data_IF_319539997241
#
_entry.id   IF_319539997241
#
_cell.length_a   1.000
_cell.length_b   1.000
_cell.length_c   1.000
_cell.angle_alpha   90.00
_cell.angle_beta   90.00
_cell.angle_gamma   90.00
#
_symmetry.space_group_name_H-M   'P 1'
#
loop_
_entity.id
_entity.type
_entity.pdbx_description
1 polymer ?
#
# COMPACT_ATOMS: atom_id res chain seq x y z
N UNK A 1 13.85 -22.19 -12.00
CA UNK A 1 13.52 -20.37 -13.05
C UNK A 1 14.13 -19.42 -11.68
N UNK A 2 15.18 -19.16 -12.45
CA UNK A 2 15.71 -18.00 -12.00
C UNK A 2 15.51 -16.69 -11.88
N UNK A 3 15.02 -15.79 -11.01
CA UNK A 3 14.49 -14.18 -11.12
C UNK A 3 15.55 -13.70 -12.21
N UNK A 4 15.45 -12.55 -12.59
CA UNK A 4 16.68 -11.96 -13.23
C UNK A 4 16.81 -10.42 -12.13
N UNK A 5 17.59 -10.05 -11.40
CA UNK A 5 17.88 -9.09 -11.02
C UNK A 5 18.47 -7.92 -11.81
N UNK A 6 17.91 -7.09 -10.94
CA UNK A 6 17.86 -5.37 -11.64
C UNK A 6 18.97 -5.02 -11.41
N UNK A 7 19.75 -4.14 -13.07
CA UNK A 7 20.70 -3.39 -12.34
C UNK A 7 20.95 -2.26 -11.92
N UNK A 8 21.78 -1.72 -11.40
CA UNK A 8 22.13 -0.04 -10.64
C UNK A 8 21.40 1.20 -11.01
N UNK A 9 21.29 1.23 -12.18
CA UNK A 9 20.94 2.23 -13.15
C UNK A 9 19.20 2.14 -13.68
N UNK A 10 18.44 1.07 -12.92
CA UNK A 10 17.19 1.02 -13.68
C UNK A 10 16.32 1.99 -13.36
N UNK A 11 15.76 2.69 -14.31
CA UNK A 11 14.49 3.59 -14.32
C UNK A 11 12.88 2.83 -13.94
N UNK A 12 12.52 3.57 -13.00
CA UNK A 12 10.85 2.98 -13.06
C UNK A 12 10.13 3.09 -14.67
N UNK A 13 9.44 1.53 -14.58
CA UNK A 13 8.88 1.33 -15.23
C UNK A 13 7.81 1.65 -15.21
N UNK A 14 7.14 1.32 -16.47
CA UNK A 14 5.69 1.56 -16.62
C UNK A 14 4.31 0.72 -16.08
N UNK A 15 5.14 -0.53 -15.82
CA UNK A 15 4.45 -1.29 -14.67
C UNK A 15 4.15 -1.43 -13.60
N UNK A 16 5.25 -0.58 -12.97
CA UNK A 16 5.40 0.21 -11.41
C UNK A 16 4.50 1.31 -11.36
N UNK A 17 4.59 1.94 -12.14
CA UNK A 17 3.36 3.02 -12.44
C UNK A 17 2.02 2.99 -12.54
N UNK A 18 2.16 1.55 -13.14
CA UNK A 18 0.22 1.30 -13.24
C UNK A 18 0.16 0.36 -12.09
N UNK A 19 0.60 0.09 -11.11
CA UNK A 19 0.34 -0.40 -9.77
C UNK A 19 0.41 0.79 -9.02
N UNK A 20 0.63 1.94 -9.25
CA UNK A 20 0.85 3.01 -8.24
C UNK A 20 -0.37 3.50 -8.79
N UNK A 21 -1.17 3.66 -9.75
CA UNK A 21 -2.16 4.25 -10.17
C UNK A 21 -3.49 3.44 -9.50
N UNK A 22 -3.23 1.82 -9.22
CA UNK A 22 -4.03 1.04 -8.46
C UNK A 22 -4.16 1.44 -7.13
N UNK A 23 -3.08 1.49 -6.54
CA UNK A 23 -2.89 1.89 -5.01
C UNK A 23 -3.39 3.16 -4.90
N UNK A 24 -3.54 4.17 -5.87
CA UNK A 24 -4.23 5.45 -5.42
C UNK A 24 -5.97 5.77 -5.07
N UNK A 25 -6.66 4.32 -5.52
CA UNK A 25 -7.75 3.62 -5.57
C UNK A 25 -7.76 3.53 -4.21
N UNK A 26 -7.00 3.56 -3.50
CA UNK A 26 -6.72 2.76 -1.69
C UNK A 26 -6.67 4.06 -1.11
N UNK A 27 -6.12 5.67 -1.74
CA UNK A 27 -6.07 6.66 -1.18
C UNK A 27 -7.38 7.56 -0.78
N UNK A 28 -7.66 7.14 -2.05
CA UNK A 28 -8.91 8.27 -2.99
C UNK A 28 -10.25 7.39 -1.56
N UNK A 29 -10.35 5.76 -1.29
CA UNK A 29 -11.79 5.20 -0.69
C UNK A 29 -11.40 5.83 1.14
N UNK A 30 -9.98 5.62 1.38
CA UNK A 30 -9.82 6.00 3.00
C UNK A 30 -10.19 8.05 3.07
N UNK A 31 -9.51 8.38 1.81
CA UNK A 31 -10.31 9.93 2.47
C UNK A 31 -11.94 9.99 1.93
N UNK A 32 -12.14 9.27 1.52
CA UNK A 32 -13.73 9.16 1.37
C UNK A 32 -14.39 8.45 2.63
N UNK A 33 -13.90 7.96 3.21
CA UNK A 33 -14.45 6.92 4.33
C UNK A 33 -14.87 8.06 5.51
N UNK A 34 -13.00 8.85 5.45
CA UNK A 34 -12.75 10.00 6.28
C UNK A 34 -13.98 11.21 6.48
N UNK A 35 -14.22 11.77 5.05
CA UNK A 35 -15.78 12.16 4.77
C UNK A 35 -16.77 11.87 5.17
N UNK A 36 -17.08 10.63 5.26
CA UNK A 36 -18.41 10.15 5.54
C UNK A 36 -18.41 9.79 7.21
N UNK A 37 -17.20 9.90 7.52
CA UNK A 37 -17.10 9.50 8.92
C UNK A 37 -16.28 10.67 9.41
N UNK A 38 -16.30 11.51 9.77
CA UNK A 38 -15.52 12.62 10.14
C UNK A 38 -15.21 12.65 11.91
N UNK A 39 -14.94 11.86 12.29
CA UNK A 39 -15.14 11.15 13.77
C UNK A 39 -13.47 10.40 14.25
N UNK A 40 -13.02 11.07 15.15
CA UNK A 40 -12.01 10.16 15.84
C UNK A 40 -11.74 8.94 15.40
N UNK A 41 -12.47 8.43 15.68
CA UNK A 41 -13.03 6.43 15.01
C UNK A 41 -12.90 6.35 14.07
N UNK A 42 -13.43 7.37 12.71
CA UNK A 42 -13.37 7.39 11.32
C UNK A 42 -11.96 7.44 11.21
N UNK A 43 -11.12 8.12 11.46
CA UNK A 43 -10.17 8.71 11.08
C UNK A 43 -8.83 7.70 11.58
N UNK A 44 -9.20 6.47 12.73
CA UNK A 44 -8.45 6.09 12.95
C UNK A 44 -8.43 4.63 11.91
N UNK A 45 -9.50 4.44 11.79
CA UNK A 45 -9.90 2.86 10.80
C UNK A 45 -9.62 3.23 9.27
N UNK A 46 -9.56 4.92 8.86
CA UNK A 46 -8.83 4.95 7.55
C UNK A 46 -7.49 5.05 7.63
N UNK A 47 -7.20 5.77 8.81
CA UNK A 47 -5.31 4.92 8.97
C UNK A 47 -4.57 4.21 9.18
N UNK A 48 -5.25 2.80 10.06
CA UNK A 48 -5.82 1.95 10.03
C UNK A 48 -5.29 0.86 8.79
N UNK A 49 -6.30 0.62 7.84
CA UNK A 49 -6.65 0.50 6.28
C UNK A 49 -5.14 0.91 5.72
N UNK A 50 -5.01 2.10 5.80
CA UNK A 50 -4.53 2.98 5.06
C UNK A 50 -2.87 2.75 5.14
N UNK A 51 -2.49 2.54 6.54
CA UNK A 51 -1.48 1.92 7.31
C UNK A 51 -0.73 0.70 6.70
N UNK A 52 -1.73 -0.69 6.44
CA UNK A 52 -1.88 -1.66 6.04
C UNK A 52 -1.82 -1.67 4.28
N UNK A 53 -2.37 -0.92 3.67
CA UNK A 53 -2.04 -0.72 1.78
C UNK A 53 -0.76 -0.30 2.03
N UNK A 54 -0.21 0.83 2.38
CA UNK A 54 0.80 1.81 2.20
C UNK A 54 2.02 1.01 2.68
N UNK A 55 2.03 0.09 3.55
CA UNK A 55 3.05 -0.95 4.17
C UNK A 55 3.43 -2.34 2.78
N UNK A 56 1.60 -2.96 2.41
CA UNK A 56 1.96 -3.48 1.33
C UNK A 56 2.75 -3.00 -0.11
N UNK A 57 2.27 -1.63 -0.26
CA UNK A 57 3.12 -0.81 -1.44
C UNK A 57 4.61 -0.63 -1.30
N UNK A 58 4.75 -0.26 -0.03
CA UNK A 58 6.35 0.11 0.15
C UNK A 58 7.06 -1.23 -0.12
N UNK A 59 6.30 -2.52 0.23
CA UNK A 59 6.98 -3.87 0.11
C UNK A 59 7.28 -4.08 -1.39
N UNK A 60 6.47 -3.71 -2.21
CA UNK A 60 6.92 -4.14 -3.48
C UNK A 60 7.42 -2.74 -4.48
N UNK A 61 7.41 -1.49 -3.90
CA UNK A 61 8.20 -0.81 -4.56
C UNK A 61 9.98 -1.35 -3.59
N UNK A 62 10.00 -1.81 -2.71
CA UNK A 62 11.44 -2.78 -2.58
C UNK A 62 11.79 -3.76 -3.30
N UNK A 63 10.69 -4.76 -3.87
CA UNK A 63 10.91 -5.71 -4.46
C UNK A 63 11.76 -5.31 -5.94
N UNK A 64 10.36 -4.56 -6.47
CA UNK A 64 10.75 -4.32 -7.68
C UNK A 64 12.26 -3.49 -7.92
N UNK A 65 12.65 -2.36 -6.91
CA UNK A 65 14.01 -2.02 -7.24
C UNK A 65 15.20 -3.54 -7.18
N UNK A 66 14.83 -4.47 -6.82
CA UNK A 66 16.05 -6.23 -6.89
C UNK A 66 15.46 -6.86 -8.10
N UNK A 67 14.10 -6.87 -8.19
CA UNK A 67 13.87 -7.74 -9.14
C UNK A 67 13.36 -7.43 -10.45
N UNK A 68 13.74 -7.64 -11.23
CA UNK A 68 13.18 -7.50 -12.54
C UNK A 68 12.03 -7.47 -13.45
N UNK A 69 11.33 -6.10 -12.97
CA UNK A 69 9.94 -5.94 -13.19
C UNK A 69 9.03 -6.73 -15.06
N UNK A 70 10.19 -7.04 -15.37
CA UNK A 70 9.85 -7.26 -16.94
C UNK A 70 9.96 -9.00 -17.18
N UNK A 71 10.38 -9.53 -16.04
CA UNK A 71 10.43 -11.09 -15.63
C UNK A 71 9.13 -11.63 -15.73
N UNK A 72 8.55 -12.33 -16.95
CA UNK A 72 6.95 -12.66 -17.04
C UNK A 72 6.78 -13.54 -16.00
N UNK A 73 7.17 -13.61 -14.50
CA UNK A 73 6.52 -14.07 -13.48
C UNK A 73 6.33 -13.48 -12.52
N UNK A 74 7.63 -12.15 -12.17
CA UNK A 74 7.22 -10.90 -11.80
C UNK A 74 6.25 -10.17 -11.72
N UNK A 75 5.90 -10.39 -13.66
CA UNK A 75 4.74 -9.03 -14.12
C UNK A 75 3.47 -9.81 -13.53
N UNK A 76 3.19 -11.19 -13.81
CA UNK A 76 2.12 -11.83 -13.38
C UNK A 76 1.83 -11.93 -11.87
N UNK A 77 2.78 -11.68 -11.17
CA UNK A 77 3.02 -11.93 -9.40
C UNK A 77 2.03 -10.45 -8.92
N UNK A 78 2.93 -9.33 -10.06
CA UNK A 78 2.48 -8.01 -9.70
C UNK A 78 0.77 -8.13 -10.58
N UNK A 79 0.44 -8.13 -11.32
CA UNK A 79 -0.91 -8.74 -12.11
C UNK A 79 -1.62 -8.95 -10.61
N UNK A 80 -1.84 -9.77 -10.16
CA UNK A 80 -2.31 -10.79 -9.44
C UNK A 80 -2.53 -9.65 -8.45
N UNK A 81 -0.90 -9.22 -7.37
CA UNK A 81 -1.37 -8.63 -6.50
C UNK A 81 -2.03 -6.97 -6.89
N UNK A 82 -2.32 -6.35 -8.34
CA UNK A 82 -3.12 -5.30 -8.52
C UNK A 82 -4.24 -5.91 -8.29
N UNK A 83 -4.86 -6.64 -9.19
CA UNK A 83 -6.42 -7.49 -9.14
C UNK A 83 -6.37 -7.09 -7.18
N UNK A 84 -5.67 -7.97 -6.38
CA UNK A 84 -6.21 -7.89 -4.99
C UNK A 84 -6.41 -7.03 -4.38
N UNK A 85 -4.96 -5.30 -4.94
CA UNK A 85 -5.26 -4.47 -4.26
C UNK A 85 -6.80 -3.63 -4.68
N UNK A 86 -6.90 -3.86 -5.90
CA UNK A 86 -8.26 -3.23 -6.49
C UNK A 86 -9.38 -3.75 -5.54
N UNK A 87 -9.37 -5.12 -5.46
CA UNK A 87 -10.72 -5.41 -4.63
C UNK A 87 -10.17 -5.16 -2.76
N UNK A 88 -9.14 -5.24 -2.78
CA UNK A 88 -9.18 -4.47 -0.97
C UNK A 88 -9.50 -3.04 -1.13
N UNK A 89 -9.12 -2.01 -1.94
CA UNK A 89 -9.73 -1.14 -2.23
C UNK A 89 -10.69 -1.01 -2.40
N UNK A 90 -11.82 -1.58 -2.83
CA UNK A 90 -13.07 -1.36 -2.93
C UNK A 90 -14.06 -2.25 -1.91
N UNK A 91 -13.22 -2.54 -0.66
CA UNK A 91 -14.22 -3.13 0.63
C UNK A 91 -13.41 -1.75 1.57
N UNK A 92 -12.63 -0.73 1.43
CA UNK A 92 -11.91 0.10 2.07
C UNK A 92 -13.30 0.83 2.84
N UNK A 93 -14.66 1.30 2.30
CA UNK A 93 -15.77 1.60 2.91
C UNK A 93 -16.44 1.12 4.16
N UNK A 94 -16.44 -0.39 4.03
CA UNK A 94 -17.03 -1.22 5.22
C UNK A 94 -15.78 -2.52 5.42
N UNK A 95 -14.86 -2.40 5.05
CA UNK A 95 -13.36 -3.05 5.68
C UNK A 95 -13.58 -3.60 7.21
N UNK A 96 -14.52 -2.33 8.12
CA UNK A 96 -14.20 -3.18 9.53
C UNK A 96 -16.07 -3.73 9.55
N UNK A 97 -16.76 -4.26 8.86
CA UNK A 97 -17.95 -4.14 8.79
C UNK A 97 -17.99 -5.37 7.60
N UNK A 98 -19.27 -5.75 7.01
CA UNK A 98 -19.78 -6.70 5.78
C UNK A 98 -18.58 -7.37 4.70
N UNK A 99 -17.63 -6.29 4.55
CA UNK A 99 -16.43 -6.73 3.57
C UNK A 99 -15.20 -7.25 4.30
N UNK A 100 -15.25 -7.19 5.75
CA UNK A 100 -13.76 -7.52 6.56
C UNK A 100 -12.84 -8.63 5.93
N UNK A 101 -13.72 -9.38 5.81
CA UNK A 101 -13.23 -11.28 5.47
C UNK A 101 -12.78 -11.15 3.84
N UNK A 102 -13.22 -9.92 2.71
CA UNK A 102 -13.44 -9.70 1.96
C UNK A 102 -11.93 -9.16 1.87
N UNK A 103 -11.94 -7.89 2.65
CA UNK A 103 -10.23 -7.18 2.56
C UNK A 103 -9.02 -8.09 3.11
N UNK A 104 -9.38 -9.23 4.52
CA UNK A 104 -8.69 -9.66 4.79
C UNK A 104 -8.17 -10.79 3.63
N UNK A 105 -8.63 -11.34 2.91
CA UNK A 105 -8.43 -12.68 1.86
C UNK A 105 -7.60 -11.51 0.87
N UNK A 106 -7.99 -10.31 0.11
CA UNK A 106 -7.64 -9.71 -0.42
C UNK A 106 -6.29 -9.10 -0.13
N UNK A 107 -5.93 -8.54 0.90
CA UNK A 107 -4.68 -8.48 1.73
C UNK A 107 -3.81 -9.91 1.57
N UNK A 108 -4.60 -10.80 2.13
CA UNK A 108 -3.49 -11.78 2.06
C UNK A 108 -2.98 -12.32 0.41
N UNK A 109 -3.76 -12.11 -0.45
CA UNK A 109 -3.23 -12.10 -1.72
C UNK A 109 -1.98 -11.46 -1.62
N UNK A 110 -2.20 -10.34 -1.63
CA UNK A 110 -1.00 -8.91 -2.12
C UNK A 110 -0.07 -9.30 -1.40
N UNK A 111 0.13 -10.04 -0.22
CA UNK A 111 1.27 -10.34 0.60
C UNK A 111 1.89 -11.31 0.80
N UNK A 112 1.09 -12.52 -0.33
CA UNK A 112 1.86 -13.92 -0.46
C UNK A 112 2.36 -14.18 -1.38
N UNK A 113 1.64 -12.45 -2.52
CA UNK A 113 2.38 -13.20 -3.93
C UNK A 113 3.41 -12.27 -4.37
N UNK A 114 3.60 -11.28 -2.78
CA UNK A 114 5.22 -10.72 -2.31
C UNK A 114 6.30 -11.51 -2.02
N UNK A 115 5.60 -12.45 -1.06
CA UNK A 115 6.65 -13.37 -0.49
C UNK A 115 6.55 -14.16 -1.27
N UNK A 116 6.21 -14.58 -2.03
CA UNK A 116 6.62 -15.68 -3.01
C UNK A 116 7.50 -15.25 -4.15
N UNK A 117 7.35 -13.89 -4.49
CA UNK A 117 8.60 -13.27 -4.94
C UNK A 117 10.17 -13.07 -4.43
N UNK A 118 9.74 -12.91 -2.96
CA UNK A 118 11.11 -12.67 -2.25
C UNK A 118 11.57 -13.92 -1.77
N UNK A 119 10.99 -15.19 -1.79
CA UNK A 119 11.26 -16.08 -1.69
C UNK A 119 11.86 -16.86 -2.88
N UNK A 120 11.69 -16.18 -4.18
CA UNK A 120 12.51 -16.92 -5.18
C UNK A 120 13.97 -15.80 -5.09
N UNK A 121 13.42 -14.81 -4.98
CA UNK A 121 14.60 -13.87 -4.81
C UNK A 121 15.75 -14.13 -4.17
N UNK A 122 15.19 -14.74 -2.77
CA UNK A 122 16.29 -15.05 -1.77
C UNK A 122 16.90 -16.52 -2.15
N UNK A 123 16.67 -17.21 -2.99
CA UNK A 123 17.54 -18.26 -3.57
C UNK A 123 19.11 -18.00 -3.94
N UNK A 124 20.02 -18.75 -3.00
CA UNK A 124 21.23 -18.82 -2.77
C UNK A 124 21.67 -17.44 -2.36
N UNK A 125 21.07 -17.02 -0.91
CA UNK A 125 21.57 -16.31 -0.08
C UNK A 125 20.80 -16.18 1.27
N UNK A 126 21.11 -17.22 2.31
CA UNK A 126 21.28 -17.92 3.50
C UNK A 126 20.56 -16.71 4.44
N UNK A 127 21.27 -15.44 4.68
CA UNK A 127 20.99 -14.15 5.39
C UNK A 127 19.83 -13.37 4.92
N UNK A 128 19.49 -13.53 3.40
CA UNK A 128 18.01 -12.96 2.98
C UNK A 128 17.10 -14.27 3.07
N UNK A 129 17.17 -15.22 3.11
CA UNK A 129 15.97 -16.58 3.34
C UNK A 129 15.56 -16.49 4.41
N UNK A 130 17.04 -16.30 5.71
CA UNK A 130 16.43 -16.02 7.08
C UNK A 130 15.41 -14.83 7.15
N UNK A 131 15.21 -13.78 6.69
CA UNK A 131 14.71 -12.26 7.10
C UNK A 131 13.28 -12.33 6.07
N UNK A 132 13.49 -13.40 4.63
CA UNK A 132 12.12 -13.48 3.76
C UNK A 132 11.31 -14.39 5.13
N UNK A 133 12.14 -15.27 5.93
CA UNK A 133 11.14 -16.00 6.49
C UNK A 133 10.91 -15.75 7.84
N UNK A 134 11.28 -14.65 8.56
CA UNK A 134 10.60 -13.61 9.45
C UNK A 134 9.53 -12.78 8.75
N UNK A 135 9.97 -12.14 7.61
CA UNK A 135 8.59 -11.50 7.23
C UNK A 135 7.60 -12.24 6.99
N UNK A 136 7.78 -13.10 6.40
CA UNK A 136 6.70 -14.61 5.82
C UNK A 136 5.73 -15.01 7.53
N UNK A 137 6.34 -14.95 8.22
CA UNK A 137 5.84 -15.73 9.53
C UNK A 137 5.26 -14.17 10.48
N UNK A 138 5.96 -12.99 10.71
CA UNK A 138 5.10 -11.52 11.22
C UNK A 138 3.80 -11.36 10.04
N UNK A 139 3.74 -11.77 8.66
CA UNK A 139 2.89 -11.57 7.69
C UNK A 139 1.35 -12.61 7.59
N UNK A 140 1.92 -13.60 7.92
CA UNK A 140 1.02 -14.20 8.43
C UNK A 140 0.10 -14.24 9.58
N UNK A 141 0.64 -14.41 10.34
CA UNK A 141 0.20 -13.81 11.67
C UNK A 141 -0.89 -12.88 11.53
N UNK A 142 -0.32 -11.64 10.78
CA UNK A 142 -1.11 -10.14 10.47
C UNK A 142 -2.37 -10.43 9.91
N UNK A 143 -1.73 -11.54 8.82
CA UNK A 143 -3.55 -11.52 7.89
C UNK A 143 -4.53 -12.83 8.79
N UNK A 144 -4.17 -14.05 9.76
CA UNK A 144 -5.10 -14.14 10.49
C UNK A 144 -5.44 -13.23 11.61
N UNK A 145 -5.16 -11.94 12.08
CA UNK A 145 -5.60 -11.82 13.18
C UNK A 145 -6.45 -10.79 12.37
N UNK A 146 -6.31 -10.29 10.97
CA UNK A 146 -7.39 -9.44 10.40
C UNK A 146 -8.39 -10.47 10.09
N UNK A 147 -8.26 -11.61 9.85
CA UNK A 147 -9.37 -12.57 9.66
C UNK A 147 -10.35 -12.66 10.94
N UNK A 148 -9.13 -13.39 12.20
CA UNK A 148 -9.69 -12.49 13.59
C UNK A 148 -10.57 -11.45 13.78
N UNK A 149 -10.29 -10.38 13.45
CA UNK A 149 -11.29 -8.76 13.62
C UNK A 149 -12.24 -8.80 12.71
N UNK A 150 -12.26 -9.75 11.82
CA UNK A 150 -13.76 -9.93 10.99
C UNK A 150 -14.74 -10.58 11.76
N UNK A 151 -14.84 -11.43 13.20
CA UNK A 151 -15.46 -11.55 14.00
C UNK A 151 -15.47 -10.77 14.99
N UNK A 152 -14.99 -9.41 15.48
CA UNK A 152 -14.58 -8.53 16.34
C UNK A 152 -15.70 -7.47 16.50
N UNK A 153 -15.84 -6.73 17.16
CA UNK A 153 -16.44 -5.22 16.85
C UNK A 153 -15.77 -4.32 18.08
N UNK A 154 -16.27 -3.14 17.58
CA UNK A 154 -15.59 -1.93 18.22
C UNK A 154 -13.97 -2.03 18.70
N UNK A 155 -13.62 -1.59 19.88
CA UNK A 155 -12.62 -1.36 19.93
C UNK A 155 -11.50 -2.83 19.74
N UNK A 156 -11.85 -3.77 20.24
CA UNK A 156 -11.32 -5.01 20.10
C UNK A 156 -10.62 -5.37 18.63
N UNK A 157 -11.57 -5.02 17.40
CA UNK A 157 -11.67 -5.04 16.39
C UNK A 157 -10.52 -3.92 15.87
N UNK A 158 -10.51 -2.80 16.58
CA UNK A 158 -9.76 -2.33 16.16
C UNK A 158 -8.32 -2.54 16.43
N UNK A 159 -7.67 -3.00 17.73
CA UNK A 159 -6.58 -3.60 18.28
C UNK A 159 -6.32 -4.88 17.71
N UNK A 160 -7.19 -5.80 17.02
CA UNK A 160 -6.45 -6.82 16.07
C UNK A 160 -5.91 -6.02 14.82
N UNK A 161 -6.64 -4.69 14.32
CA UNK A 161 -6.13 -4.40 12.95
C UNK A 161 -4.64 -3.62 13.34
N UNK A 162 -4.45 -3.00 14.69
CA UNK A 162 -3.34 -2.34 15.55
C UNK A 162 -2.68 -3.37 15.22
N UNK A 163 -3.08 -4.25 15.73
CA UNK A 163 -1.76 -5.44 15.90
C UNK A 163 -1.18 -6.27 14.54
N UNK A 164 -2.25 -6.26 13.92
CA UNK A 164 -1.81 -6.78 12.60
C UNK A 164 -0.85 -5.91 11.87
N UNK A 165 -1.20 -4.62 11.87
CA UNK A 165 -0.49 -3.68 11.24
C UNK A 165 1.07 -3.55 11.49
N UNK A 166 1.36 -3.18 13.01
CA UNK A 166 2.47 -3.33 13.67
C UNK A 166 3.12 -4.64 13.40
N UNK A 167 2.76 -6.09 13.63
CA UNK A 167 3.48 -7.13 13.71
C UNK A 167 3.86 -7.29 12.14
N UNK A 168 3.09 -6.44 11.01
CA UNK A 168 3.17 -6.98 9.79
C UNK A 168 4.67 -5.93 9.10
N UNK A 169 4.09 -4.45 9.72
CA UNK A 169 5.33 -4.19 9.02
C UNK A 169 6.43 -4.26 10.17
N UNK A 170 6.44 -4.17 11.58
CA UNK A 170 7.46 -4.71 12.50
C UNK A 170 8.67 -5.73 12.50
N UNK A 171 7.75 -6.70 11.40
CA UNK A 171 8.50 -8.34 10.61
C UNK A 171 9.63 -7.57 10.70
N UNK A 172 10.49 -7.31 9.47
CA UNK A 172 11.61 -6.80 9.52
C UNK A 172 12.87 -6.20 10.34
N UNK A 173 12.54 -5.32 11.44
CA UNK A 173 12.67 -4.89 12.75
C UNK A 173 12.88 -6.19 13.23
N UNK A 174 11.94 -6.84 13.67
CA UNK A 174 11.65 -8.17 15.06
C UNK A 174 12.40 -9.59 14.57
N UNK A 175 12.07 -9.92 13.09
CA UNK A 175 13.01 -11.05 12.88
C UNK A 175 14.23 -10.86 11.93
N UNK A 176 15.15 -9.60 11.89
CA UNK A 176 16.36 -9.22 11.41
C UNK A 176 15.96 -9.06 9.76
N UNK A 177 16.56 -7.54 9.42
CA UNK A 177 17.44 -7.35 8.38
C UNK A 177 18.13 -7.63 7.38
N UNK A 178 19.01 -8.55 7.61
CA UNK A 178 20.33 -8.95 7.04
C UNK A 178 19.94 -9.15 5.43
N UNK A 179 20.89 -9.29 5.19
CA UNK A 179 20.78 -9.48 3.28
C UNK A 179 20.03 -8.76 2.44
N UNK A 180 18.65 -7.94 3.18
CA UNK A 180 18.25 -6.93 2.28
C UNK A 180 18.80 -6.33 1.22
N UNK A 181 18.76 -5.83 0.24
CA UNK A 181 19.04 -5.29 -1.07
C UNK A 181 18.21 -4.59 -1.05
N UNK A 182 18.84 -3.40 -1.36
CA UNK A 182 17.54 -1.91 -1.84
C UNK A 182 18.55 -1.00 -3.11
N UNK A 183 17.86 -0.81 -3.94
CA UNK A 183 18.49 0.31 -4.87
C UNK A 183 18.17 1.52 -4.29
N UNK A 184 18.59 2.82 -3.71
CA UNK A 184 18.32 3.56 -3.13
C UNK A 184 17.45 4.63 -3.55
N UNK A 185 17.95 4.48 -5.36
CA UNK A 185 17.50 5.55 -6.54
C UNK A 185 16.89 5.68 -6.73
N UNK A 186 16.18 4.18 -6.88
CA UNK A 186 14.89 3.88 -7.77
C UNK A 186 13.82 3.65 -6.23
N UNK A 187 13.94 3.27 -5.61
CA UNK A 187 12.98 3.15 -4.21
C UNK A 187 12.99 4.63 -4.12
N UNK A 188 13.85 5.81 -3.73
CA UNK A 188 13.11 7.31 -4.13
C UNK A 188 12.48 7.74 -4.90
N UNK A 189 12.59 7.41 -6.35
CA UNK A 189 11.90 7.59 -7.73
C UNK A 189 10.23 6.98 -7.23
N UNK A 190 10.15 6.40 -7.32
CA UNK A 190 9.06 5.32 -6.88
C UNK A 190 8.33 6.30 -5.79
N UNK A 191 9.27 6.69 -4.61
CA UNK A 191 8.46 7.61 -3.50
C UNK A 191 7.68 9.04 -4.07
N UNK A 192 8.83 9.21 -5.03
CA UNK A 192 8.49 10.59 -5.46
C UNK A 192 7.21 10.67 -6.03
N UNK A 193 7.61 9.69 -6.81
CA UNK A 193 6.19 9.44 -8.11
C UNK A 193 4.98 9.06 -7.13
N UNK A 194 4.18 8.48 -6.39
CA UNK A 194 3.34 8.38 -5.79
C UNK A 194 3.01 9.19 -5.41
N UNK A 195 3.73 10.45 -4.40
CA UNK A 195 3.41 11.56 -3.63
C UNK A 195 2.75 12.41 -4.91
N UNK A 196 3.77 12.75 -5.96
CA UNK A 196 2.89 13.37 -7.73
C UNK A 196 1.66 13.22 -7.74
N UNK A 197 1.42 11.85 -8.00
CA UNK A 197 -0.06 10.60 -7.73
C UNK A 197 -1.11 11.26 -6.97
N UNK A 198 -0.81 10.76 -6.25
CA UNK A 198 -1.50 11.36 -4.61
C UNK A 198 -1.83 12.79 -4.49
N UNK A 199 -0.99 13.89 -4.87
CA UNK A 199 -1.42 15.26 -5.18
C UNK A 199 -2.46 15.10 -6.47
N UNK A 200 -2.18 14.72 -7.50
CA UNK A 200 -2.81 14.83 -8.30
C UNK A 200 -4.03 14.49 -8.12
N UNK A 201 -4.58 13.24 -7.28
CA UNK A 201 -5.73 13.03 -6.95
C UNK A 201 -6.61 13.73 -5.59
N UNK A 202 -5.51 14.34 -5.27
CA UNK A 202 -6.54 15.76 -4.29
C UNK A 202 -6.67 16.62 -4.81
N UNK A 203 -6.52 17.14 -6.17
CA UNK A 203 -6.75 18.40 -7.09
C UNK A 203 -8.54 17.44 -7.86
N UNK A 204 -7.86 16.25 -8.37
CA UNK A 204 -9.15 15.46 -8.93
C UNK A 204 -10.41 15.38 -8.11
N UNK A 205 -10.36 15.23 -6.58
CA UNK A 205 -11.27 15.03 -5.22
C UNK A 205 -11.71 16.30 -4.93
N UNK A 206 -10.81 17.34 -5.25
CA UNK A 206 -11.58 18.85 -5.25
C UNK A 206 -12.68 19.16 -6.47
N UNK A 207 -12.50 19.10 -7.58
CA UNK A 207 -12.99 18.74 -9.26
C UNK A 207 -14.39 18.41 -8.71
N UNK A 208 -14.15 16.63 -8.27
CA UNK A 208 -15.49 16.19 -7.54
C UNK A 208 -16.63 16.49 -6.95
N UNK A 209 -15.46 17.08 -5.94
CA UNK A 209 -16.86 17.84 -4.85
C UNK A 209 -17.23 19.22 -5.25
N UNK A 210 -16.87 19.93 -6.16
CA UNK A 210 -17.24 21.05 -6.43
C UNK A 210 -18.42 21.07 -7.14
N UNK A 211 -19.06 19.79 -7.58
CA UNK A 211 -20.62 19.80 -7.76
C UNK A 211 -20.84 20.25 -9.38
N UNK A 212 -21.88 20.80 -9.76
CA UNK A 212 -22.25 21.42 -11.20
C UNK A 212 -22.28 22.92 -10.32
N UNK A 213 -22.36 23.48 -9.49
CA UNK A 213 -22.72 25.35 -9.30
C UNK A 213 -21.24 25.46 -8.49
N UNK A 214 -20.43 26.20 -9.23
CA UNK A 214 -19.26 27.05 -9.19
C UNK A 214 -19.44 28.61 -8.49
N UNK A 215 -19.23 28.53 -7.53
CA UNK A 215 -19.70 30.21 -6.26
C UNK A 215 -18.33 29.94 -5.83
N UNK A 216 -17.96 31.25 -4.97
CA UNK A 216 -17.28 32.01 -4.51
C UNK A 216 -16.64 31.10 -3.55
N UNK A 217 -17.31 30.03 -2.71
CA UNK A 217 -16.54 29.23 -1.60
C UNK A 217 -16.11 27.99 -2.39
N UNK A 218 -16.18 27.36 -3.92
CA UNK A 218 -15.77 26.45 -4.31
C UNK A 218 -14.82 26.85 -5.16
N UNK A 219 -14.13 28.48 -5.25
CA UNK A 219 -13.06 28.63 -6.27
C UNK A 219 -11.63 29.05 -5.03
N UNK A 220 -13.07 29.61 -3.89
CA UNK A 220 -11.52 29.29 -2.75
C UNK A 220 -11.29 28.56 -2.12
N UNK A 221 -11.74 27.22 -2.09
CA UNK A 221 -11.61 26.05 -2.13
C UNK A 221 -10.42 25.57 -2.63
N UNK A 222 -10.83 25.60 -4.34
CA UNK A 222 -9.97 24.72 -5.06
C UNK A 222 -8.40 25.92 -5.42
N UNK A 223 -8.48 27.18 -5.19
CA UNK A 223 -7.30 27.92 -5.46
C UNK A 223 -6.84 27.61 -3.84
N UNK A 224 -7.02 27.15 -2.38
CA UNK A 224 -6.56 26.54 -1.49
C UNK A 224 -6.11 25.25 -1.49
N UNK A 225 -6.78 24.34 -1.96
CA UNK A 225 -6.12 23.09 -2.33
C UNK A 225 -4.91 23.34 -2.85
N UNK A 226 -4.94 23.89 -4.20
CA UNK A 226 -3.84 23.73 -4.73
C UNK A 226 -2.69 24.31 -4.56
N UNK A 227 -3.05 25.93 -3.35
CA UNK A 227 -1.30 25.92 -2.58
C UNK A 227 -1.11 25.01 -1.54
N UNK A 228 -2.03 23.69 -1.33
CA UNK A 228 -1.68 22.94 0.36
C UNK A 228 -0.33 22.08 -0.96
N UNK A 229 -1.29 21.47 -2.06
CA UNK A 229 -0.85 20.89 -2.85
C UNK A 229 0.66 21.51 -3.40
N UNK A 230 0.88 22.57 -4.34
CA UNK A 230 1.97 22.89 -4.27
C UNK A 230 3.02 23.21 -3.23
N UNK A 231 2.08 23.74 -1.65
CA UNK A 231 3.30 23.82 -0.97
C UNK A 231 3.86 22.44 -0.31
N UNK A 232 2.97 21.35 -0.14
CA UNK A 232 3.38 19.91 0.08
C UNK A 232 4.32 19.46 -1.16
N UNK A 233 4.90 19.46 -2.58
CA UNK A 233 5.13 19.05 -3.37
C UNK A 233 6.54 19.99 -3.48
N UNK A 234 6.78 21.16 -2.79
CA UNK A 234 7.73 22.14 -2.26
C UNK A 234 8.67 21.48 -1.64
N UNK A 235 7.80 21.44 -0.09
CA UNK A 235 8.77 20.24 0.65
C UNK A 235 9.16 19.11 0.35
N UNK A 236 8.81 18.41 -0.34
CA UNK A 236 9.59 16.77 -1.48
C UNK A 236 10.50 17.16 -1.83
#
# INVERSE_FOLDING_TARGET
MTTRLRGDEARVTNLELFFDLVFVLALTQCTALMAAQPTWSGLARALLILGMLWWSWVGYAWLTSVVDPDDDVVRLSVFVAMAAFLVAALCVPDAFGGTAFVFAGAYAVVRLAQIALFVTASRGDPQLRSSVTGLAISTFIACGLLVAAGFADGTLQGLLWLTALLLDAGGPFLFGAEGWKLVPRHFAERHALIVIIALGESIVAIGVGAGTAIDAGVVASAVLGMFIAAALWWMY
#
